data_IF_987684817153
#
_entry.id   IF_987684817153
#
_cell.length_a   1.000
_cell.length_b   1.000
_cell.length_c   1.000
_cell.angle_alpha   90.00
_cell.angle_beta   90.00
_cell.angle_gamma   90.00
#
_symmetry.space_group_name_H-M   'P 1'
#
loop_
_entity.id
_entity.type
_entity.pdbx_description
1 polymer ?
#
# COMPACT_ATOMS: atom_id res chain seq x y z
N UNK A 1 20.88 -11.83 36.12
CA UNK A 1 22.14 -11.28 35.29
C UNK A 1 21.96 -12.22 34.32
N UNK A 2 21.30 -12.24 32.99
CA UNK A 2 21.42 -12.85 31.71
C UNK A 2 23.24 -12.62 31.32
N UNK A 3 23.85 -13.86 31.12
CA UNK A 3 25.51 -13.66 30.79
C UNK A 3 25.62 -13.05 29.56
N UNK A 4 26.52 -12.35 29.29
CA UNK A 4 26.78 -11.43 28.30
C UNK A 4 26.94 -12.39 27.01
N UNK A 5 26.78 -13.75 26.91
CA UNK A 5 27.18 -14.81 25.81
C UNK A 5 25.42 -15.21 25.61
N UNK A 6 24.58 -14.79 26.76
CA UNK A 6 23.10 -15.20 26.56
C UNK A 6 22.54 -13.86 25.19
N UNK A 7 23.23 -12.82 25.73
CA UNK A 7 22.72 -11.45 24.80
C UNK A 7 23.25 -11.78 23.42
N UNK A 8 24.16 -12.32 23.00
CA UNK A 8 24.87 -12.79 21.50
C UNK A 8 23.78 -13.88 20.91
N UNK A 9 23.46 -14.48 21.72
CA UNK A 9 22.34 -15.17 20.81
C UNK A 9 21.30 -14.82 20.64
N UNK A 10 20.58 -14.03 21.56
CA UNK A 10 19.55 -13.31 21.33
C UNK A 10 19.63 -12.35 20.03
N UNK A 11 20.87 -11.62 20.41
CA UNK A 11 21.08 -10.58 19.13
C UNK A 11 20.93 -11.72 17.90
N UNK A 12 21.38 -12.75 17.82
CA UNK A 12 21.25 -13.81 16.26
C UNK A 12 20.20 -13.94 16.20
N UNK A 13 19.41 -14.48 16.87
CA UNK A 13 17.72 -14.81 16.58
C UNK A 13 17.28 -13.28 16.02
N UNK A 14 17.72 -12.50 16.32
CA UNK A 14 16.90 -11.26 15.91
C UNK A 14 17.19 -11.17 14.66
N UNK A 15 18.15 -10.79 14.46
CA UNK A 15 18.82 -11.01 13.15
C UNK A 15 18.22 -11.71 12.23
N UNK A 16 18.63 -12.85 12.43
CA UNK A 16 18.08 -13.85 12.19
C UNK A 16 16.53 -14.36 11.35
N UNK A 17 15.83 -14.20 12.26
CA UNK A 17 14.41 -14.18 12.59
C UNK A 17 13.59 -13.08 12.77
N UNK A 18 14.06 -12.16 13.48
CA UNK A 18 12.40 -11.28 13.92
C UNK A 18 12.81 -10.12 13.60
N UNK A 19 14.39 -9.86 13.07
CA UNK A 19 14.94 -8.29 12.52
C UNK A 19 13.18 -7.66 11.87
N UNK A 20 12.94 -7.91 10.64
CA UNK A 20 11.54 -7.25 10.35
C UNK A 20 10.63 -8.18 10.25
N UNK A 21 9.05 -7.79 10.56
CA UNK A 21 8.08 -8.55 10.11
C UNK A 21 8.01 -9.35 8.74
N UNK A 22 8.56 -9.18 7.95
CA UNK A 22 8.41 -9.76 6.77
C UNK A 22 9.43 -10.92 7.04
N UNK A 23 10.73 -10.49 7.21
CA UNK A 23 11.97 -12.02 7.58
C UNK A 23 10.87 -12.95 8.65
N UNK A 24 10.45 -12.40 10.10
CA UNK A 24 9.50 -12.87 10.59
C UNK A 24 8.29 -13.83 9.89
N UNK A 25 7.60 -13.27 9.08
CA UNK A 25 6.44 -14.40 8.03
C UNK A 25 7.31 -15.10 7.37
N UNK A 26 8.03 -14.98 6.89
CA UNK A 26 8.75 -15.74 6.21
C UNK A 26 9.52 -17.17 6.50
N UNK A 27 10.22 -16.77 8.07
CA UNK A 27 10.69 -17.73 8.70
C UNK A 27 9.14 -18.73 9.17
N UNK A 28 7.97 -18.36 9.72
CA UNK A 28 6.91 -18.82 10.06
C UNK A 28 6.19 -19.55 8.69
N UNK A 29 6.44 -18.77 7.79
CA UNK A 29 5.96 -19.88 6.28
C UNK A 29 6.95 -20.99 5.96
N UNK A 30 7.89 -20.81 6.40
CA UNK A 30 9.09 -22.23 5.83
C UNK A 30 9.03 -23.08 7.28
N UNK A 31 8.44 -22.55 8.50
CA UNK A 31 8.20 -23.98 9.45
C UNK A 31 7.67 -25.07 9.20
N UNK A 32 8.44 -26.46 9.09
CA UNK A 32 7.47 -27.60 9.14
C UNK A 32 7.08 -28.15 10.44
N UNK A 33 5.89 -28.13 10.78
CA UNK A 33 5.24 -28.28 12.36
C UNK A 33 5.28 -30.08 12.21
N UNK A 34 5.49 -30.84 13.37
CA UNK A 34 5.60 -32.21 13.53
C UNK A 34 3.82 -33.04 13.72
N UNK A 35 3.39 -31.99 14.46
CA UNK A 35 1.67 -32.16 14.22
C UNK A 35 0.84 -31.49 13.60
N UNK A 36 0.16 -32.00 13.20
CA UNK A 36 -1.05 -31.14 12.41
C UNK A 36 -1.61 -30.50 13.00
N UNK A 37 -1.88 -30.51 14.22
CA UNK A 37 -2.94 -30.08 15.17
C UNK A 37 -2.55 -28.46 15.60
N UNK A 38 -1.16 -28.25 15.77
CA UNK A 38 -0.03 -27.05 15.91
C UNK A 38 -0.44 -25.88 14.66
N UNK A 39 -1.05 -26.35 13.50
CA UNK A 39 -1.08 -25.80 12.24
C UNK A 39 -2.74 -25.07 12.30
N UNK A 40 -3.39 -25.72 13.20
CA UNK A 40 -5.04 -25.85 13.54
C UNK A 40 -5.04 -24.66 14.49
N UNK A 41 -4.13 -24.63 15.43
CA UNK A 41 -4.15 -24.24 16.46
C UNK A 41 -3.43 -22.50 16.37
N UNK A 42 -2.49 -22.60 15.12
CA UNK A 42 -2.16 -21.18 14.95
C UNK A 42 -3.16 -20.44 13.97
N UNK A 43 -3.95 -21.27 13.44
CA UNK A 43 -4.69 -21.01 12.47
C UNK A 43 -5.84 -20.22 13.59
N UNK A 44 -6.64 -20.83 14.18
CA UNK A 44 -7.23 -20.29 15.80
C UNK A 44 -6.86 -18.81 16.00
N UNK A 45 -5.28 -19.16 16.10
CA UNK A 45 -4.87 -17.70 17.09
C UNK A 45 -4.82 -16.14 16.10
N UNK A 46 -4.49 -17.16 14.73
CA UNK A 46 -4.92 -15.76 13.62
C UNK A 46 -6.39 -15.17 13.76
N UNK A 47 -7.45 -16.09 13.71
CA UNK A 47 -8.89 -15.68 13.96
C UNK A 47 -9.29 -15.02 15.40
N UNK A 48 -8.28 -15.46 16.46
CA UNK A 48 -9.17 -14.64 17.76
C UNK A 48 -9.16 -13.99 18.24
N UNK A 49 -9.95 -13.19 19.17
CA UNK A 49 -10.02 -12.18 19.05
C UNK A 49 -8.51 -11.44 20.43
N UNK A 50 -8.57 -10.46 19.76
CA UNK A 50 -6.34 -10.09 20.58
C UNK A 50 -5.52 -10.84 19.80
N UNK A 51 -5.47 -11.84 18.97
CA UNK A 51 -4.84 -13.42 18.76
C UNK A 51 -4.41 -13.59 20.45
N UNK A 52 -5.21 -14.18 21.16
CA UNK A 52 -5.70 -14.85 22.36
C UNK A 52 -6.77 -15.97 22.11
N UNK A 53 -5.85 -17.21 22.82
CA UNK A 53 -7.17 -18.33 23.13
C UNK A 53 -6.90 -18.85 24.75
N UNK A 54 -7.87 -18.90 25.33
CA UNK A 54 -7.52 -19.99 26.44
C UNK A 54 -7.54 -21.35 26.42
N UNK A 55 -6.05 -21.62 27.39
CA UNK A 55 -6.08 -22.95 27.24
C UNK A 55 -7.08 -24.09 27.34
N UNK A 56 -8.15 -23.52 27.67
CA UNK A 56 -8.91 -24.64 28.44
C UNK A 56 -9.93 -24.91 27.22
N UNK A 57 -9.74 -23.71 26.47
CA UNK A 57 -10.61 -23.94 25.02
C UNK A 57 -10.10 -24.82 24.14
N UNK A 58 -8.66 -24.92 23.69
CA UNK A 58 -7.87 -25.65 23.11
C UNK A 58 -7.54 -26.60 23.51
N UNK A 59 -7.55 -27.40 24.59
CA UNK A 59 -8.12 -28.84 25.61
C UNK A 59 -9.10 -29.43 25.02
N UNK A 60 -9.97 -28.74 24.89
CA UNK A 60 -11.47 -28.94 24.70
C UNK A 60 -11.75 -29.26 23.75
N UNK A 61 -11.38 -28.17 22.64
CA UNK A 61 -11.73 -27.89 21.20
C UNK A 61 -10.96 -29.54 20.30
N UNK A 62 -9.61 -29.99 20.77
CA UNK A 62 -8.62 -30.68 20.19
C UNK A 62 -8.80 -31.64 21.07
N UNK A 63 -9.65 -31.80 21.98
CA UNK A 63 -9.91 -33.36 22.69
C UNK A 63 -8.42 -33.62 23.42
N UNK A 64 -7.35 -32.93 23.89
CA UNK A 64 -5.84 -32.89 24.54
C UNK A 64 -6.16 -33.06 26.09
N UNK A 65 -5.24 -34.11 26.08
CA UNK A 65 -4.72 -33.72 27.26
C UNK A 65 -3.88 -33.09 27.82
N UNK A 66 -3.81 -32.49 29.26
CA UNK A 66 -2.86 -31.60 29.86
C UNK A 66 -1.37 -31.71 29.77
N UNK A 67 -0.77 -32.78 29.19
CA UNK A 67 0.44 -32.93 29.10
C UNK A 67 0.75 -32.73 27.51
N UNK A 68 -0.44 -33.13 26.69
CA UNK A 68 -0.55 -32.87 25.46
C UNK A 68 -0.64 -31.68 25.06
N UNK A 69 -1.11 -31.05 25.83
CA UNK A 69 -0.89 -29.37 25.06
C UNK A 69 0.23 -28.51 25.72
N UNK A 70 0.48 -28.95 27.08
CA UNK A 70 1.71 -28.83 27.77
C UNK A 70 2.64 -28.87 26.71
N UNK A 71 2.87 -30.10 25.84
CA UNK A 71 3.96 -30.49 24.64
C UNK A 71 4.03 -30.01 23.90
N UNK A 72 2.50 -29.58 23.27
CA UNK A 72 2.34 -28.60 22.29
C UNK A 72 2.75 -27.30 22.23
N UNK A 73 2.37 -26.68 23.34
CA UNK A 73 2.26 -25.29 23.53
C UNK A 73 3.84 -24.69 23.73
N UNK A 74 4.67 -25.68 24.49
CA UNK A 74 6.19 -25.64 24.33
C UNK A 74 6.86 -25.88 23.20
N UNK A 75 6.23 -26.71 22.18
CA UNK A 75 7.16 -26.59 21.09
C UNK A 75 6.72 -26.10 20.02
N UNK A 76 5.62 -24.67 20.08
CA UNK A 76 5.24 -23.70 19.79
C UNK A 76 6.18 -22.73 20.20
N UNK A 77 6.18 -22.63 21.49
CA UNK A 77 6.71 -21.40 21.86
C UNK A 77 8.59 -21.32 21.39
N UNK A 78 9.20 -23.24 21.25
CA UNK A 78 10.31 -23.21 20.87
C UNK A 78 10.73 -23.13 19.92
N UNK A 79 9.48 -23.02 18.52
CA UNK A 79 9.92 -22.28 17.10
C UNK A 79 9.28 -20.77 17.23
N UNK A 80 9.00 -19.95 18.26
CA UNK A 80 9.12 -18.82 18.39
C UNK A 80 7.69 -18.52 17.88
N UNK A 81 6.57 -19.19 17.89
CA UNK A 81 5.35 -18.93 17.41
C UNK A 81 4.49 -18.48 18.37
N UNK A 82 4.19 -18.86 19.58
CA UNK A 82 3.71 -18.25 20.66
C UNK A 82 3.86 -18.90 21.81
N UNK A 83 3.18 -18.29 23.25
CA UNK A 83 3.64 -17.82 24.49
C UNK A 83 2.32 -18.63 25.21
N UNK A 84 2.64 -19.57 26.15
CA UNK A 84 1.71 -19.72 26.98
C UNK A 84 2.28 -18.61 28.20
N UNK A 85 0.74 -17.73 28.72
CA UNK A 85 1.14 -16.87 30.01
C UNK A 85 -0.35 -16.66 30.42
N UNK A 86 -0.11 -16.22 31.68
CA UNK A 86 -1.26 -16.27 32.53
C UNK A 86 -1.85 -14.54 32.55
N UNK A 87 -3.20 -14.35 31.99
CA UNK A 87 -3.77 -13.16 32.05
C UNK A 87 -5.29 -12.92 33.31
N UNK A 88 -5.19 -12.03 33.57
CA UNK A 88 -6.23 -11.79 34.61
C UNK A 88 -7.22 -11.43 34.00
N UNK A 89 -8.35 -12.09 33.85
CA UNK A 89 -9.85 -11.80 33.87
C UNK A 89 -10.53 -12.16 34.79
N UNK A 90 -11.64 -10.99 35.35
CA UNK A 90 -12.60 -11.37 35.78
C UNK A 90 -12.10 -11.21 37.44
N UNK A 91 -10.68 -11.18 37.96
CA UNK A 91 -10.15 -11.76 39.06
C UNK A 91 -9.50 -12.81 39.80
N UNK A 92 -9.69 -13.47 38.11
CA UNK A 92 -8.98 -14.62 38.17
C UNK A 92 -7.69 -14.94 37.28
N UNK A 93 -6.39 -15.63 37.74
CA UNK A 93 -5.12 -15.88 36.35
C UNK A 93 -5.91 -16.86 35.78
N UNK A 94 -5.94 -16.57 34.98
CA UNK A 94 -5.62 -17.91 33.43
C UNK A 94 -4.89 -17.90 32.22
N UNK A 95 -4.96 -19.31 32.06
CA UNK A 95 -3.91 -19.85 30.91
C UNK A 95 -4.24 -19.62 29.20
N UNK A 96 -3.56 -18.57 28.65
CA UNK A 96 -3.84 -18.48 27.60
C UNK A 96 -2.66 -18.53 26.57
N UNK A 97 -2.75 -18.83 25.32
CA UNK A 97 -1.68 -19.04 24.09
C UNK A 97 -1.56 -17.49 23.73
N UNK A 98 -0.66 -16.95 23.15
CA UNK A 98 -0.51 -15.68 22.40
C UNK A 98 0.38 -15.41 21.59
N UNK A 99 0.06 -14.81 20.49
CA UNK A 99 1.56 -14.72 19.95
C UNK A 99 2.50 -14.08 20.93
N UNK A 100 4.02 -14.16 20.39
CA UNK A 100 5.01 -13.19 20.96
C UNK A 100 4.37 -11.70 20.46
N UNK A 101 5.14 -10.79 21.86
CA UNK A 101 4.34 -9.40 21.64
C UNK A 101 4.75 -8.70 20.50
N UNK A 102 6.13 -8.76 20.15
CA UNK A 102 6.04 -8.00 19.27
C UNK A 102 5.67 -8.03 17.83
N UNK A 103 5.16 -9.61 17.73
CA UNK A 103 4.21 -9.90 16.39
C UNK A 103 3.26 -9.72 16.63
N UNK A 104 2.46 -10.20 17.58
CA UNK A 104 1.11 -10.01 17.97
C UNK A 104 0.45 -8.26 18.19
N UNK A 105 1.67 -7.29 18.48
CA UNK A 105 1.37 -6.02 18.28
C UNK A 105 1.94 -5.38 16.95
N UNK A 106 2.09 -5.71 15.84
CA UNK A 106 2.31 -5.48 14.52
C UNK A 106 1.29 -6.25 13.74
N UNK A 107 1.19 -7.45 14.12
CA UNK A 107 -0.46 -8.17 13.47
C UNK A 107 -1.96 -6.98 14.23
N UNK A 108 -1.95 -6.76 14.99
CA UNK A 108 -2.88 -5.66 16.04
C UNK A 108 -2.67 -4.21 15.20
N UNK A 109 -1.71 -4.19 14.84
CA UNK A 109 -1.28 -2.48 13.96
C UNK A 109 -2.07 -2.88 12.41
N UNK A 110 -1.95 -3.70 11.87
CA UNK A 110 -2.19 -3.97 10.63
C UNK A 110 -3.79 -3.97 10.57
N UNK A 111 -4.15 -4.93 11.70
CA UNK A 111 -6.06 -5.05 12.15
C UNK A 111 -6.45 -3.48 12.69
N UNK A 112 -6.17 -2.72 13.32
CA UNK A 112 -6.40 -1.68 13.44
C UNK A 112 -6.31 -0.12 12.44
N UNK A 113 -5.05 -0.88 11.53
CA UNK A 113 -5.13 0.66 10.76
C UNK A 113 -5.49 0.02 9.17
N UNK A 114 -6.26 -1.15 9.20
CA UNK A 114 -7.03 -1.58 7.78
C UNK A 114 -7.54 -0.13 7.64
N UNK A 115 -7.86 0.39 6.07
CA UNK A 115 -8.68 1.57 6.04
C UNK A 115 -10.47 1.07 5.53
N UNK A 116 -11.04 1.53 6.33
CA UNK A 116 -12.70 1.15 6.07
C UNK A 116 -12.97 1.36 4.69
N UNK A 117 -13.99 0.21 4.53
CA UNK A 117 -14.59 0.64 3.19
C UNK A 117 -15.84 1.89 2.88
N UNK A 118 -15.69 1.90 2.10
CA UNK A 118 -16.70 3.47 1.79
C UNK A 118 -17.66 2.50 1.40
N UNK A 119 -18.97 3.28 1.49
CA UNK A 119 -20.14 2.87 0.34
C UNK A 119 -20.22 3.78 -1.08
N UNK A 120 -20.08 3.01 -2.26
CA UNK A 120 -19.88 3.65 -3.47
C UNK A 120 -20.56 4.92 -3.51
N UNK A 121 -21.92 4.45 -3.57
CA UNK A 121 -23.08 5.66 -3.66
C UNK A 121 -23.05 6.96 -2.78
N UNK A 122 -21.98 7.00 -1.93
CA UNK A 122 -21.72 8.18 -1.42
C UNK A 122 -20.38 8.97 -1.70
N UNK A 123 -19.46 8.39 -2.88
CA UNK A 123 -18.43 8.90 -3.35
C UNK A 123 -18.99 10.13 -4.31
N UNK A 124 -18.10 11.13 -4.58
CA UNK A 124 -18.17 11.90 -5.56
C UNK A 124 -16.78 11.56 -6.56
N UNK A 125 -16.95 10.71 -7.54
CA UNK A 125 -15.93 10.63 -8.31
C UNK A 125 -15.70 12.02 -9.49
N UNK A 126 -14.12 12.07 -9.03
CA UNK A 126 -13.47 13.14 -10.23
C UNK A 126 -13.58 12.22 -11.60
N UNK A 127 -13.85 11.31 -12.33
CA UNK A 127 -13.69 10.87 -13.18
C UNK A 127 -15.37 10.07 -13.65
N UNK A 128 -16.07 10.01 -14.25
CA UNK A 128 -16.68 8.80 -14.95
C UNK A 128 -16.40 7.77 -15.40
N UNK A 129 -15.16 7.93 -16.33
CA UNK A 129 -14.32 7.04 -17.18
C UNK A 129 -13.67 6.53 -16.63
N UNK A 130 -13.00 4.95 -16.52
CA UNK A 130 -11.47 4.26 -16.62
C UNK A 130 -10.81 5.15 -17.63
N UNK A 131 -8.97 5.41 -17.16
CA UNK A 131 -8.33 6.06 -18.45
C UNK A 131 -8.66 7.39 -18.48
N UNK A 132 -9.15 8.25 -17.79
CA UNK A 132 -9.71 9.53 -18.56
C UNK A 132 -8.74 10.41 -18.89
N UNK A 133 -7.44 10.15 -17.85
CA UNK A 133 -6.37 10.85 -18.22
C UNK A 133 -5.71 10.65 -19.73
N UNK A 134 -5.43 9.25 -19.91
CA UNK A 134 -5.41 8.98 -21.02
C UNK A 134 -5.93 8.96 -22.36
N UNK A 135 -7.69 9.20 -21.72
CA UNK A 135 -8.34 9.96 -23.49
C UNK A 135 -8.20 10.79 -23.11
N UNK A 136 -8.46 11.92 -22.58
CA UNK A 136 -8.18 13.67 -22.55
C UNK A 136 -6.84 13.64 -23.14
N UNK A 137 -5.43 13.29 -23.04
CA UNK A 137 -4.61 13.19 -23.88
C UNK A 137 -4.25 12.82 -25.42
N UNK A 138 -5.32 11.92 -25.42
CA UNK A 138 -5.94 11.48 -26.85
C UNK A 138 -6.55 12.51 -27.55
N UNK A 139 -7.51 12.88 -27.01
CA UNK A 139 -8.71 14.16 -27.34
C UNK A 139 -7.95 15.44 -27.92
N UNK A 140 -6.85 15.64 -26.59
CA UNK A 140 -6.65 16.89 -26.91
C UNK A 140 -5.07 16.84 -27.89
N UNK A 141 -4.56 15.91 -28.41
CA UNK A 141 -3.62 15.35 -29.78
C UNK A 141 -4.53 15.50 -30.80
N UNK A 142 -5.55 14.75 -30.80
CA UNK A 142 -6.46 14.64 -31.83
C UNK A 142 -6.99 16.17 -32.67
N UNK A 143 -7.06 17.01 -31.44
CA UNK A 143 -7.20 18.66 -32.38
C UNK A 143 -6.30 19.63 -33.69
N UNK A 144 -5.55 19.08 -33.11
CA UNK A 144 -4.20 19.21 -34.14
C UNK A 144 -3.91 17.87 -35.73
N UNK A 145 -4.63 16.62 -35.47
CA UNK A 145 -4.62 15.90 -36.51
C UNK A 145 -4.69 16.66 -38.15
N UNK A 146 -5.18 17.33 -38.36
CA UNK A 146 -5.42 18.35 -39.59
C UNK A 146 -4.53 19.48 -40.09
N UNK A 147 -4.47 19.98 -38.74
CA UNK A 147 -3.33 21.26 -38.82
C UNK A 147 -3.15 21.64 -37.62
N UNK A 148 -1.94 22.11 -37.15
CA UNK A 148 -2.15 22.67 -35.95
C UNK A 148 -2.81 23.23 -35.19
N UNK A 149 -3.28 23.37 -34.22
CA UNK A 149 -4.05 23.70 -32.86
C UNK A 149 -4.03 25.04 -32.23
N UNK A 150 -4.49 26.36 -32.43
CA UNK A 150 -3.98 27.18 -31.71
C UNK A 150 -4.72 27.26 -30.38
N UNK A 151 -4.39 27.76 -29.41
CA UNK A 151 -5.19 28.13 -27.85
C UNK A 151 -5.10 29.31 -27.68
N UNK A 152 -5.52 29.96 -27.17
CA UNK A 152 -5.68 31.39 -26.63
C UNK A 152 -5.20 31.32 -24.80
N UNK A 153 -5.36 30.38 -24.20
CA UNK A 153 -4.92 30.23 -22.43
C UNK A 153 -5.23 28.64 -22.26
N UNK A 154 -5.42 28.35 -21.17
CA UNK A 154 -5.64 27.34 -20.42
C UNK A 154 -7.18 27.23 -20.03
N UNK A 155 -8.03 28.16 -20.18
CA UNK A 155 -9.47 28.03 -20.21
C UNK A 155 -10.27 27.49 -21.90
N UNK A 156 -9.63 27.68 -22.67
CA UNK A 156 -10.01 27.48 -23.69
C UNK A 156 -10.17 25.60 -23.65
N UNK A 157 -8.75 25.29 -23.29
CA UNK A 157 -8.54 24.22 -23.33
C UNK A 157 -9.54 23.16 -22.23
N UNK A 158 -9.59 23.76 -20.78
CA UNK A 158 -10.45 23.49 -19.98
C UNK A 158 -12.19 23.43 -20.55
N UNK A 159 -12.68 24.51 -21.34
CA UNK A 159 -13.58 24.41 -22.19
C UNK A 159 -13.55 22.61 -23.23
N UNK A 160 -12.80 22.91 -24.26
CA UNK A 160 -12.82 21.50 -24.77
C UNK A 160 -12.71 20.14 -24.01
N UNK A 161 -12.23 20.41 -22.74
CA UNK A 161 -12.37 19.09 -21.40
C UNK A 161 -13.67 18.68 -20.89
N UNK A 162 -14.84 20.33 -21.14
CA UNK A 162 -15.46 19.86 -20.04
C UNK A 162 -15.60 20.15 -18.81
N UNK A 163 -14.11 21.12 -18.43
CA UNK A 163 -13.80 21.15 -17.15
C UNK A 163 -13.50 22.60 -16.48
N UNK A 164 -13.85 22.87 -15.15
CA UNK A 164 -14.07 24.12 -14.60
C UNK A 164 -12.89 25.09 -14.72
N UNK A 165 -12.57 25.53 -15.69
CA UNK A 165 -11.13 26.63 -15.32
C UNK A 165 -11.13 27.24 -14.81
N UNK A 166 -11.98 27.88 -13.38
CA UNK A 166 -11.89 28.56 -12.25
C UNK A 166 -11.58 27.48 -11.02
N UNK A 167 -11.49 26.29 -11.33
CA UNK A 167 -10.57 25.47 -10.13
C UNK A 167 -9.30 25.25 -10.87
N UNK A 168 -8.32 25.79 -9.57
CA UNK A 168 -7.40 25.42 -9.33
C UNK A 168 -6.35 23.97 -9.96
N UNK A 169 -7.26 22.75 -9.57
CA UNK A 169 -7.00 21.66 -9.53
C UNK A 169 -7.10 21.38 -10.90
N UNK A 170 -8.28 22.10 -11.56
CA UNK A 170 -8.33 21.59 -13.36
C UNK A 170 -7.37 22.29 -14.14
N UNK A 171 -6.77 23.28 -13.53
CA UNK A 171 -5.69 24.14 -14.54
C UNK A 171 -4.19 23.62 -14.44
N UNK A 172 -3.90 23.02 -13.07
CA UNK A 172 -2.73 22.01 -12.94
C UNK A 172 -3.29 20.61 -13.79
N UNK A 173 -4.27 20.22 -13.89
CA UNK A 173 -4.30 19.10 -14.34
C UNK A 173 -4.17 19.74 -16.00
N UNK A 174 -4.64 20.27 -16.42
CA UNK A 174 -4.71 20.29 -18.26
C UNK A 174 -3.04 20.83 -18.26
N UNK A 175 -2.35 21.42 -17.04
CA UNK A 175 -1.21 21.58 -17.54
C UNK A 175 -0.02 20.46 -17.85
N UNK A 176 -0.33 19.32 -16.78
CA UNK A 176 -0.09 17.93 -16.54
C UNK A 176 -0.24 16.88 -17.94
N UNK A 177 -1.75 17.39 -18.63
CA UNK A 177 -1.63 17.02 -20.01
C UNK A 177 -0.80 17.47 -20.92
N UNK A 178 -0.20 18.78 -20.96
CA UNK A 178 0.19 19.33 -22.07
C UNK A 178 2.17 18.99 -21.71
N UNK A 179 2.52 18.77 -20.22
CA UNK A 179 3.53 18.60 -20.12
C UNK A 179 3.86 16.53 -20.49
N UNK A 180 2.18 15.85 -19.93
CA UNK A 180 3.01 14.59 -20.32
C UNK A 180 2.82 14.33 -22.34
N UNK A 181 1.89 15.14 -22.87
CA UNK A 181 2.11 14.89 -24.74
C UNK A 181 3.17 15.48 -25.16
N UNK A 182 4.03 16.62 -24.55
CA UNK A 182 5.33 16.71 -24.60
C UNK A 182 6.42 15.80 -24.12
N UNK A 183 6.43 15.38 -22.83
CA UNK A 183 7.28 13.73 -22.47
C UNK A 183 6.80 12.98 -23.79
N UNK A 184 6.12 12.60 -23.70
CA UNK A 184 6.14 11.44 -24.61
C UNK A 184 6.50 11.61 -26.29
N UNK A 185 6.70 12.85 -26.51
CA UNK A 185 6.93 13.37 -28.30
C UNK A 185 5.78 13.09 -29.21
N UNK A 186 4.65 13.38 -28.52
CA UNK A 186 3.01 13.15 -29.52
C UNK A 186 2.83 14.68 -30.13
N UNK A 187 3.16 15.66 -29.27
CA UNK A 187 2.93 16.91 -30.13
C UNK A 187 4.05 17.62 -29.45
N UNK A 188 4.24 18.82 -30.09
CA UNK A 188 5.49 20.03 -29.48
C UNK A 188 3.95 20.88 -29.10
N UNK A 189 4.28 21.48 -27.88
CA UNK A 189 3.50 22.94 -27.16
C UNK A 189 4.67 24.02 -27.10
N UNK A 190 4.37 24.98 -28.39
CA UNK A 190 4.98 25.93 -28.45
C UNK A 190 4.07 26.90 -28.36
N UNK A 191 4.60 28.43 -28.21
CA UNK A 191 3.51 29.63 -28.36
C UNK A 191 1.95 29.34 -28.60
N UNK A 192 1.38 28.76 -27.59
CA UNK A 192 0.00 28.08 -27.40
C UNK A 192 -0.44 27.69 -28.34
N UNK A 193 0.17 26.67 -29.62
CA UNK A 193 0.04 25.73 -30.51
C UNK A 193 0.19 24.82 -29.96
N UNK A 194 -0.64 23.68 -30.53
CA UNK A 194 -0.68 21.99 -30.38
C UNK A 194 0.09 21.29 -31.75
N UNK A 195 0.77 21.33 -32.13
CA UNK A 195 1.48 20.37 -33.38
C UNK A 195 1.75 19.09 -33.13
N UNK A 196 1.14 17.78 -34.00
CA UNK A 196 1.70 16.44 -34.02
C UNK A 196 3.08 16.25 -34.42
N UNK A 197 3.42 15.34 -33.48
CA UNK A 197 4.58 14.63 -34.21
C UNK A 197 4.22 12.90 -34.38
N UNK A 198 5.34 12.75 -35.09
CA UNK A 198 5.25 11.26 -35.78
C UNK A 198 4.43 10.68 -34.81
N UNK A 199 5.32 10.43 -33.48
CA UNK A 199 4.67 9.41 -32.78
C UNK A 199 3.17 9.26 -31.97
N UNK A 200 2.64 10.38 -32.15
CA UNK A 200 1.24 10.57 -32.23
C UNK A 200 0.18 9.86 -33.24
N UNK A 201 0.78 9.55 -34.69
CA UNK A 201 0.30 8.37 -35.21
C UNK A 201 0.08 6.67 -34.59
N UNK A 202 0.93 6.34 -33.59
CA UNK A 202 1.16 4.85 -33.08
C UNK A 202 0.32 5.12 -32.21
N UNK A 203 0.04 6.28 -31.16
CA UNK A 203 -0.36 6.56 -30.08
C UNK A 203 -1.90 6.20 -30.24
N UNK A 204 -2.68 6.67 -31.74
CA UNK A 204 -3.89 6.84 -32.23
C UNK A 204 -4.19 5.10 -32.56
N UNK A 205 -3.15 4.39 -32.75
CA UNK A 205 -3.59 2.82 -32.86
C UNK A 205 -3.72 2.07 -31.41
N UNK A 206 -3.11 2.40 -30.40
CA UNK A 206 -2.53 1.52 -28.92
C UNK A 206 -4.14 1.70 -28.44
N UNK A 207 -4.10 0.40 -27.49
CA UNK A 207 -5.33 0.47 -26.67
C UNK A 207 -4.76 1.10 -25.32
N UNK A 208 -6.19 1.49 -24.35
CA UNK A 208 -5.50 2.24 -23.06
C UNK A 208 -4.47 1.36 -22.47
N UNK A 209 -4.88 0.03 -21.98
CA UNK A 209 -3.72 -0.26 -21.29
C UNK A 209 -2.11 -0.41 -21.82
N UNK A 210 -1.93 -0.03 -23.35
CA UNK A 210 -0.87 -0.16 -24.08
C UNK A 210 -0.23 1.24 -24.00
N UNK A 211 -1.41 2.47 -23.86
CA UNK A 211 -1.00 4.07 -24.07
C UNK A 211 -0.37 3.93 -21.90
N UNK A 212 -1.12 3.25 -21.43
CA UNK A 212 -0.70 3.43 -19.92
C UNK A 212 0.61 2.89 -19.43
N UNK A 213 0.50 2.11 -20.07
CA UNK A 213 2.20 1.00 -20.47
C UNK A 213 3.40 2.09 -21.01
N UNK A 214 3.22 2.41 -21.78
CA UNK A 214 4.07 3.98 -22.54
C UNK A 214 4.21 4.91 -21.50
N UNK A 215 3.13 5.08 -21.03
CA UNK A 215 2.94 6.44 -19.98
C UNK A 215 3.67 6.06 -18.87
N UNK A 216 4.03 4.75 -18.48
CA UNK A 216 4.51 4.10 -17.12
C UNK A 216 6.04 4.29 -17.46
N UNK A 217 6.30 3.78 -18.61
CA UNK A 217 7.93 3.65 -19.04
C UNK A 217 8.60 5.11 -18.98
N UNK A 218 7.48 6.00 -19.57
CA UNK A 218 8.60 7.54 -19.20
C UNK A 218 7.71 7.99 -18.01
N UNK A 219 8.70 8.33 -16.81
CA UNK A 219 8.73 7.97 -15.79
C UNK A 219 8.60 9.30 -15.26
N UNK A 220 7.47 9.60 -13.91
CA UNK A 220 7.12 10.25 -13.37
C UNK A 220 9.05 11.55 -13.45
N UNK A 221 8.09 12.91 -13.15
CA UNK A 221 9.17 14.03 -13.69
C UNK A 221 10.55 13.73 -12.48
N UNK A 222 12.02 13.82 -13.35
CA UNK A 222 13.18 13.65 -13.08
C UNK A 222 13.38 15.07 -11.41
N UNK A 223 12.74 16.04 -11.40
CA UNK A 223 12.84 16.82 -10.44
C UNK A 223 11.87 16.26 -9.18
N UNK A 224 10.34 15.38 -9.18
CA UNK A 224 10.07 14.96 -7.86
C UNK A 224 10.54 14.06 -7.67
N UNK A 225 11.16 12.99 -8.53
CA UNK A 225 11.72 11.90 -7.65
C UNK A 225 13.08 12.25 -7.27
N UNK A 226 13.84 13.30 -7.10
CA UNK A 226 15.10 13.66 -6.27
C UNK A 226 16.25 12.81 -6.28
N UNK A 227 16.12 12.30 -5.23
CA UNK A 227 17.17 11.42 -4.76
C UNK A 227 16.58 10.26 -4.43
N UNK A 228 15.16 9.76 -4.41
CA UNK A 228 14.58 8.66 -4.32
C UNK A 228 14.79 7.72 -5.44
N UNK A 229 15.66 6.30 -5.31
CA UNK A 229 15.56 5.41 -6.14
C UNK A 229 14.20 4.76 -6.83
N UNK A 230 14.39 3.81 -7.65
CA UNK A 230 13.17 3.42 -8.51
C UNK A 230 12.47 2.58 -7.28
N UNK A 231 13.44 1.45 -6.75
CA UNK A 231 13.34 0.34 -5.94
C UNK A 231 12.24 1.59 -4.83
N UNK A 232 12.48 2.68 -4.02
CA UNK A 232 11.00 3.37 -3.36
C UNK A 232 10.10 3.66 -4.00
N UNK A 233 9.69 3.90 -5.35
CA UNK A 233 8.85 4.51 -6.07
C UNK A 233 8.10 3.15 -6.16
N UNK A 234 8.41 1.92 -6.83
CA UNK A 234 7.96 0.49 -7.14
C UNK A 234 6.89 0.24 -5.40
N UNK A 235 7.86 0.27 -4.41
CA UNK A 235 7.34 -0.43 -3.00
C UNK A 235 6.37 1.27 -2.71
N UNK A 236 6.31 1.86 -3.06
CA UNK A 236 5.21 2.81 -2.92
C UNK A 236 3.65 2.75 -3.95
N UNK A 237 4.21 2.61 -5.26
CA UNK A 237 2.95 1.52 -5.81
C UNK A 237 2.56 0.19 -5.53
N UNK A 238 3.39 -0.51 -5.14
CA UNK A 238 2.67 -1.68 -4.48
C UNK A 238 1.75 -1.61 -3.40
N UNK A 239 2.41 -0.20 -2.46
CA UNK A 239 1.67 -0.49 -1.43
C UNK A 239 -0.07 -0.27 -1.06
N UNK A 240 -0.47 0.08 -2.60
CA UNK A 240 -1.89 0.11 -2.83
C UNK A 240 -2.40 -1.00 -3.13
N UNK A 241 -1.71 -2.38 -3.12
CA UNK A 241 -1.86 -3.87 -3.45
C UNK A 241 -2.95 -3.94 -1.96
N UNK A 242 -2.35 -3.48 -0.80
CA UNK A 242 -3.04 -3.64 0.03
C UNK A 242 -4.77 -3.29 0.26
N UNK A 243 -4.89 -2.72 -0.34
CA UNK A 243 -6.67 -2.26 -0.72
C UNK A 243 -6.94 -2.41 -2.06
N UNK A 244 -6.26 -3.28 -3.02
CA UNK A 244 -6.82 -3.93 -4.19
C UNK A 244 -8.17 -4.59 -4.38
N UNK A 245 -8.81 -5.53 -3.21
CA UNK A 245 -9.86 -6.05 -2.54
C UNK A 245 -10.71 -4.94 -2.55
N UNK A 246 -10.44 -3.90 -2.04
CA UNK A 246 -11.22 -2.79 -1.34
C UNK A 246 -11.99 -1.90 -2.31
N UNK A 247 -13.56 -1.68 -2.11
CA UNK A 247 -13.99 -0.42 -3.25
C UNK A 247 -13.25 0.52 -2.85
N UNK A 248 -14.01 2.02 -2.19
CA UNK A 248 -13.06 2.52 -1.50
C UNK A 248 -12.62 3.36 -0.79
N UNK A 249 -11.85 3.69 -0.47
CA UNK A 249 -10.62 3.80 0.94
C UNK A 249 -10.30 5.63 0.78
N UNK A 250 -10.49 6.07 2.17
CA UNK A 250 -9.66 7.12 2.39
C UNK A 250 -8.29 7.00 2.05
N UNK A 251 -7.74 8.18 1.54
CA UNK A 251 -6.39 8.17 1.55
C UNK A 251 -5.32 8.39 2.93
N UNK A 252 -6.14 9.19 3.51
CA UNK A 252 -5.64 9.49 5.24
C UNK A 252 -5.61 7.96 5.83
N UNK A 253 -6.55 6.53 6.36
CA UNK A 253 -6.91 5.94 6.45
C UNK A 253 -5.78 4.99 5.80
N UNK A 254 -5.89 5.05 4.66
CA UNK A 254 -4.92 4.23 4.03
C UNK A 254 -3.35 4.72 4.43
N UNK A 255 -2.38 5.45 4.09
CA UNK A 255 -1.28 6.06 5.08
C UNK A 255 -1.21 5.73 5.96
N UNK A 256 -2.25 5.41 7.23
CA UNK A 256 -2.09 4.93 9.07
C UNK A 256 -1.73 3.71 8.71
N UNK A 257 -2.15 2.44 7.61
CA UNK A 257 -1.87 1.28 7.87
C UNK A 257 -0.77 1.19 6.11
N UNK A 258 0.18 2.23 6.15
CA UNK A 258 0.93 1.76 5.03
C UNK A 258 2.61 1.70 5.65
N UNK A 259 2.91 0.58 5.22
CA UNK A 259 4.61 -0.29 5.89
C UNK A 259 5.41 -0.29 4.93
N UNK A 260 5.59 0.82 4.12
CA UNK A 260 6.01 0.78 2.75
C UNK A 260 7.45 1.81 3.69
N UNK A 261 8.96 1.21 3.93
CA UNK A 261 10.33 1.50 3.63
C UNK A 261 10.65 2.76 2.44
N UNK A 262 11.16 3.90 3.19
CA UNK A 262 11.09 4.76 2.24
C UNK A 262 12.45 5.83 2.66
N UNK A 263 12.68 5.50 3.72
CA UNK A 263 13.76 5.87 4.98
C UNK A 263 14.41 5.10 5.89
N UNK A 264 15.26 5.14 6.54
CA UNK A 264 15.65 4.51 7.70
C UNK A 264 14.61 4.94 9.13
N UNK A 265 14.00 6.06 8.89
CA UNK A 265 12.72 6.37 9.84
C UNK A 265 11.47 5.50 9.97
N UNK A 266 11.25 5.62 8.53
CA UNK A 266 10.02 4.98 7.28
C UNK A 266 10.46 3.24 8.41
N UNK A 267 11.32 2.53 8.15
CA UNK A 267 11.53 0.74 8.24
C UNK A 267 10.69 0.66 9.62
N UNK A 268 10.36 -0.22 9.32
CA UNK A 268 9.80 -1.06 10.52
C UNK A 268 10.71 -2.36 10.68
N UNK A 269 11.35 -2.13 12.12
CA UNK A 269 12.37 -2.84 12.37
C UNK A 269 12.53 -3.18 13.79
N UNK A 270 12.86 -4.50 14.20
CA UNK A 270 13.00 -4.22 16.06
C UNK A 270 13.64 -4.10 16.32
N UNK A 271 13.53 -3.40 17.14
CA UNK A 271 14.42 -2.07 18.64
C UNK A 271 14.00 -2.41 19.62
N UNK A 272 15.17 -2.37 20.52
CA UNK A 272 14.93 -2.41 22.07
C UNK A 272 14.65 -0.93 22.44
N UNK A 273 13.09 -0.70 23.24
CA UNK A 273 12.24 0.62 23.96
C UNK A 273 12.86 -0.37 25.22
N UNK A 274 13.65 0.75 25.50
CA UNK A 274 13.63 0.60 27.08
C UNK A 274 14.49 -1.21 27.40
N UNK A 275 13.39 -1.78 28.26
CA UNK A 275 13.45 -2.95 28.73
C UNK A 275 12.86 -3.94 27.86
N UNK A 276 12.33 -3.61 26.55
CA UNK A 276 11.21 -4.48 25.87
C UNK A 276 11.56 -4.14 24.33
N UNK A 277 11.47 -5.47 23.32
CA UNK A 277 11.62 -5.04 22.10
C UNK A 277 10.23 -4.95 21.53
N UNK A 278 10.45 -4.27 20.40
CA UNK A 278 9.03 -3.67 19.44
C UNK A 278 9.66 -3.37 17.97
N UNK A 279 8.25 -3.41 17.29
CA UNK A 279 8.52 -3.22 15.94
C UNK A 279 8.46 -1.85 16.10
N UNK A 280 8.97 -1.04 15.60
CA UNK A 280 9.22 0.40 15.34
C UNK A 280 7.97 1.02 14.01
N UNK A 281 7.06 1.25 14.24
CA UNK A 281 5.91 2.00 13.41
C UNK A 281 6.43 2.84 12.59
N UNK A 282 5.98 2.84 11.32
CA UNK A 282 6.74 3.90 9.84
C UNK A 282 6.15 5.12 10.42
N UNK A 283 7.10 6.37 10.45
CA UNK A 283 7.15 7.53 10.17
C UNK A 283 7.15 8.42 9.06
N UNK A 284 6.72 8.31 8.33
CA UNK A 284 6.66 9.73 7.31
C UNK A 284 6.78 11.27 7.20
N UNK A 285 7.71 11.25 6.83
CA UNK A 285 7.80 13.09 6.81
C UNK A 285 7.18 13.48 5.87
N UNK A 286 7.46 14.95 6.02
CA UNK A 286 6.42 15.94 5.05
C UNK A 286 6.85 15.54 3.15
N UNK A 287 8.29 15.30 3.07
CA UNK A 287 8.43 15.00 1.91
C UNK A 287 8.51 13.58 1.54
N UNK A 288 8.40 12.73 2.21
CA UNK A 288 7.65 11.59 1.72
C UNK A 288 6.35 11.43 1.50
N UNK A 289 5.45 11.88 2.39
CA UNK A 289 3.94 12.33 2.53
C UNK A 289 3.58 12.93 0.91
N UNK A 290 4.52 13.91 0.44
CA UNK A 290 4.44 15.01 -0.93
C UNK A 290 4.66 13.45 -1.96
N UNK A 291 5.28 12.84 -1.87
CA UNK A 291 5.71 11.78 -2.50
C UNK A 291 4.81 10.50 -3.00
N UNK A 292 4.45 9.92 -1.55
CA UNK A 292 3.67 8.68 -1.95
C UNK A 292 2.32 9.58 -2.35
N UNK A 293 1.60 10.97 -1.97
CA UNK A 293 0.50 11.00 -2.38
C UNK A 293 0.74 11.30 -4.25
N UNK A 294 2.06 11.94 -4.56
CA UNK A 294 2.27 12.47 -5.92
C UNK A 294 2.00 11.42 -6.55
N UNK A 295 2.64 9.93 -6.02
CA UNK A 295 2.95 8.51 -6.44
C UNK A 295 1.43 7.88 -6.75
N UNK A 296 0.90 7.81 -5.62
CA UNK A 296 -0.94 7.36 -5.43
C UNK A 296 -2.38 8.18 -6.26
N UNK A 297 -2.27 9.41 -5.49
CA UNK A 297 -3.02 10.32 -5.95
C UNK A 297 -3.24 10.42 -7.37
N UNK A 298 -1.47 10.68 -8.17
CA UNK A 298 -1.44 11.72 -9.51
C UNK A 298 -0.63 10.76 -10.38
N UNK A 299 0.49 10.13 -10.16
CA UNK A 299 0.45 9.20 -11.38
C UNK A 299 -0.09 8.24 -11.51
N UNK A 300 -0.31 7.18 -10.44
CA UNK A 300 -1.06 5.66 -10.80
C UNK A 300 -2.67 6.24 -10.73
N UNK A 301 -3.08 7.27 -10.56
CA UNK A 301 -4.49 7.94 -11.61
C UNK A 301 -4.77 7.90 -12.70
N UNK A 302 -2.96 8.58 -13.78
CA UNK A 302 -3.15 9.33 -14.80
C UNK A 302 -2.77 7.97 -15.59
N UNK A 303 -2.44 6.87 -15.12
CA UNK A 303 -1.85 5.26 -15.77
C UNK A 303 -3.66 4.56 -15.82
N UNK A 304 -4.47 5.35 -14.97
CA UNK A 304 -5.65 4.31 -14.98
C UNK A 304 -5.63 3.27 -14.07
N UNK A 305 -4.59 3.20 -13.00
CA UNK A 305 -4.21 2.52 -11.90
C UNK A 305 -5.31 2.54 -10.65
N UNK A 306 -5.64 3.24 -10.86
CA UNK A 306 -6.10 3.74 -9.35
C UNK A 306 -7.46 4.93 -10.23
N UNK A 307 -9.24 5.01 -9.52
CA UNK A 307 -9.20 6.19 -9.46
C UNK A 307 -9.98 6.74 -8.21
N UNK A 308 -10.17 8.44 -8.52
CA UNK A 308 -9.95 8.96 -7.68
C UNK A 308 -11.74 9.47 -7.38
N UNK A 309 -12.09 9.47 -6.06
CA UNK A 309 -13.31 10.34 -5.77
C UNK A 309 -13.34 11.12 -4.15
N UNK A 310 -13.73 12.26 -4.22
CA UNK A 310 -14.23 12.52 -2.90
C UNK A 310 -15.62 11.92 -1.79
N UNK A 311 -15.15 11.82 -0.81
CA UNK A 311 -15.90 11.88 0.61
C UNK A 311 -16.11 12.56 2.01
N UNK A 312 -17.33 12.86 1.76
CA UNK A 312 -16.86 14.72 2.96
C UNK A 312 -15.85 15.55 2.89
N UNK A 313 -15.64 16.02 1.30
CA UNK A 313 -14.46 16.46 1.19
C UNK A 313 -13.23 15.99 1.39
N UNK A 314 -12.78 14.80 1.80
CA UNK A 314 -11.94 14.10 1.70
C UNK A 314 -11.01 13.58 0.69
N UNK A 315 -9.76 13.17 0.40
CA UNK A 315 -9.82 12.40 -0.93
C UNK A 315 -9.75 11.07 -0.88
N UNK A 316 -10.58 9.97 -1.43
CA UNK A 316 -10.28 8.39 -1.60
C UNK A 316 -10.19 8.43 -3.06
N UNK A 317 -9.59 6.85 -2.73
CA UNK A 317 -9.58 6.52 -4.21
C UNK A 317 -9.91 4.71 -3.87
N UNK A 318 -10.12 4.27 -5.05
CA UNK A 318 -10.22 2.72 -5.16
C UNK A 318 -9.21 2.14 -6.57
N UNK A 319 -8.33 1.11 -6.43
CA UNK A 319 -7.86 0.45 -7.11
C UNK A 319 -8.51 0.13 -8.40
N UNK A 320 -8.68 0.59 -9.94
CA UNK A 320 -9.28 -0.69 -10.74
C UNK A 320 -8.59 -1.57 -11.25
N UNK A 321 -9.68 -2.66 -12.25
CA UNK A 321 -9.60 -4.06 -12.61
C UNK A 321 -8.12 -3.81 -13.33
N UNK A 322 -8.03 -2.98 -14.10
CA UNK A 322 -6.72 -2.84 -14.78
C UNK A 322 -5.26 -2.66 -13.86
N UNK A 323 -5.87 -2.07 -12.54
CA UNK A 323 -4.58 -2.02 -11.89
C UNK A 323 -4.23 -3.05 -10.86
N UNK A 324 -5.07 -4.03 -10.82
CA UNK A 324 -4.89 -5.03 -9.84
C UNK A 324 -4.32 -5.99 -10.79
N UNK A 325 -4.46 -5.82 -12.17
CA UNK A 325 -3.74 -7.10 -13.43
C UNK A 325 -2.20 -6.29 -13.28
N UNK A 326 -2.11 -4.92 -13.25
CA UNK A 326 -1.46 -4.00 -13.78
C UNK A 326 -0.09 -4.39 -12.65
N UNK A 327 -0.46 -4.57 -11.34
CA UNK A 327 0.39 -4.33 -9.99
C UNK A 327 0.61 -5.49 -9.15
N UNK A 328 -0.10 -6.71 -9.16
CA UNK A 328 -0.19 -8.08 -9.26
C UNK A 328 0.30 -8.84 -10.28
#
# INVERSE_FOLDING_TARGET
>A
NISRTSDRIFDSIVEKYLLTPQIFQRYLSALQLPDPIMEEIIRDLFEAPEYMLYASDLMDKYSLSQEQFQTIALLLEFHLICCLTYKKIDCKWVEVLMFFQEWKDYLLFLRKTQPPILCANSIKKESTRDFSFLEDVTFLISLAKKQPFFYKDTLELANCLHLNATNKSHVKYIKRLLEKIELLNLASVTDKSLSLLDKAHEWFTLTNPQKSLLLYRHSYAPEMIGSFNERVLRDIEKSVLKVAHSEWVLFEDFLKGMTTTLSEESSVILKKQGKNWKYTLPFYNSRELILIEAIILEWLSELGIIELGSYQNHRCFRVTEYGKDFLG
#
